data_IF_754876233753
#
_entry.id   IF_754876233753
#
_cell.length_a   1.000
_cell.length_b   1.000
_cell.length_c   1.000
_cell.angle_alpha   90.00
_cell.angle_beta   90.00
_cell.angle_gamma   90.00
#
_symmetry.space_group_name_H-M   'P 1'
#
loop_
_entity.id
_entity.type
_entity.pdbx_description
1 polymer ?
#
# COMPACT_ATOMS: atom_id res chain seq x y z
N UNK A 1 -1.55 26.20 -4.54
CA UNK A 1 -1.48 25.22 -5.16
C UNK A 1 -2.76 23.89 -4.16
N UNK A 2 -2.94 24.42 -3.17
CA UNK A 2 -3.84 24.00 -1.46
C UNK A 2 -5.69 23.94 -2.08
N UNK A 3 -5.70 24.48 -3.65
CA UNK A 3 -7.26 24.59 -3.69
C UNK A 3 -7.85 23.34 -4.40
N UNK A 4 -7.33 22.56 -4.79
CA UNK A 4 -7.07 21.40 -5.97
C UNK A 4 -7.87 20.17 -4.81
N UNK A 5 -7.23 20.14 -3.91
CA UNK A 5 -7.37 18.69 -3.13
C UNK A 5 -8.53 18.93 -2.02
N UNK A 6 -9.41 19.92 -2.07
CA UNK A 6 -10.55 20.19 -1.16
C UNK A 6 -10.80 19.85 -1.60
N UNK A 7 -11.60 20.65 -3.29
CA UNK A 7 -12.85 20.22 -3.65
C UNK A 7 -12.56 18.61 -4.27
N UNK A 8 -11.50 18.11 -4.03
CA UNK A 8 -11.62 16.18 -3.98
C UNK A 8 -12.28 15.70 -3.26
N UNK A 9 -11.98 16.42 -1.92
CA UNK A 9 -12.32 15.77 -0.50
C UNK A 9 -13.46 15.79 -0.47
N UNK A 10 -14.14 17.00 -0.87
CA UNK A 10 -15.52 17.25 -0.53
C UNK A 10 -16.41 16.51 -1.52
N UNK A 11 -16.13 16.70 -2.47
CA UNK A 11 -16.91 15.12 -3.78
C UNK A 11 -16.35 13.77 -3.40
N UNK A 12 -15.65 13.45 -2.75
CA UNK A 12 -15.58 11.98 -2.10
C UNK A 12 -16.91 11.79 -0.87
N UNK A 13 -16.65 13.10 -0.03
CA UNK A 13 -17.67 12.65 1.26
C UNK A 13 -18.94 13.04 0.27
N UNK A 14 -19.50 13.55 -0.19
CA UNK A 14 -20.76 13.91 -0.64
C UNK A 14 -21.08 12.79 -1.19
N UNK A 15 -20.20 11.82 -2.71
CA UNK A 15 -20.62 10.53 -2.89
C UNK A 15 -20.69 9.59 -2.15
N UNK A 16 -19.52 9.80 -1.35
CA UNK A 16 -20.33 8.75 -0.28
C UNK A 16 -21.73 8.96 0.88
N UNK A 17 -21.83 9.52 1.27
CA UNK A 17 -23.14 9.88 1.74
C UNK A 17 -24.45 10.04 0.63
N UNK A 18 -24.34 10.14 -0.40
CA UNK A 18 -25.04 10.04 -1.47
C UNK A 18 -24.95 8.29 -1.87
N UNK A 19 -24.09 7.47 -1.82
CA UNK A 19 -24.23 6.26 -2.07
C UNK A 19 -24.64 5.72 -0.40
N UNK A 20 -24.15 5.99 0.43
CA UNK A 20 -24.47 5.47 1.81
C UNK A 20 -26.41 5.63 2.02
N UNK A 21 -26.91 6.49 1.50
CA UNK A 21 -28.05 6.76 1.71
C UNK A 21 -29.44 6.11 0.62
N UNK A 22 -28.72 5.30 -0.43
CA UNK A 22 -29.13 4.97 -1.26
C UNK A 22 -28.86 3.40 -1.26
N UNK A 23 -28.20 3.00 -0.35
CA UNK A 23 -27.89 1.62 -0.09
C UNK A 23 -28.33 0.88 1.54
N UNK A 24 -28.79 2.27 2.14
CA UNK A 24 -29.28 1.85 3.76
C UNK A 24 -30.58 2.54 3.53
N UNK A 25 -31.68 1.47 4.15
CA UNK A 25 -33.00 1.80 3.99
C UNK A 25 -33.32 2.89 5.20
N UNK A 26 -32.91 3.44 5.72
CA UNK A 26 -32.94 4.25 6.88
C UNK A 26 -33.07 5.65 6.77
N UNK A 27 -34.01 6.54 7.24
CA UNK A 27 -33.63 7.87 7.48
C UNK A 27 -32.23 8.64 7.63
N UNK A 28 -32.04 9.16 6.36
CA UNK A 28 -30.31 9.91 6.88
C UNK A 28 -30.59 11.50 6.90
N UNK A 29 -30.14 12.71 7.97
CA UNK A 29 -29.69 13.65 7.94
C UNK A 29 -28.32 13.56 8.32
N UNK A 30 -27.90 14.89 7.41
CA UNK A 30 -26.49 15.91 7.45
C UNK A 30 -26.83 17.06 7.81
N UNK A 31 -26.50 17.49 8.73
CA UNK A 31 -27.27 18.78 9.51
C UNK A 31 -25.84 19.54 9.03
N UNK A 32 -24.79 19.47 9.96
CA UNK A 32 -24.18 20.43 9.91
C UNK A 32 -22.12 19.50 9.71
N UNK A 33 -21.67 21.02 9.25
CA UNK A 33 -20.63 20.36 8.74
C UNK A 33 -19.09 21.54 9.35
N UNK A 34 -18.18 21.04 10.11
CA UNK A 34 -17.28 21.92 10.44
C UNK A 34 -15.73 21.39 9.69
N UNK A 35 -15.40 22.15 8.95
CA UNK A 35 -14.05 21.84 8.07
C UNK A 35 -12.90 22.19 9.00
N UNK A 36 -11.99 21.02 9.29
CA UNK A 36 -10.75 21.69 9.93
C UNK A 36 -11.10 22.00 11.56
N UNK A 37 -12.11 21.05 12.26
CA UNK A 37 -11.78 21.45 13.69
C UNK A 37 -10.37 21.49 13.92
N UNK A 38 -10.27 22.28 14.84
CA UNK A 38 -8.64 22.65 16.16
C UNK A 38 -9.27 21.77 17.49
N UNK A 39 -8.55 20.80 17.46
CA UNK A 39 -8.84 20.21 18.87
C UNK A 39 -7.24 20.48 19.92
N UNK A 40 -6.32 21.09 19.24
CA UNK A 40 -5.02 21.49 19.86
C UNK A 40 -4.25 19.96 20.11
N UNK A 41 -4.62 19.02 19.08
CA UNK A 41 -3.81 17.62 19.32
C UNK A 41 -3.09 17.40 18.21
N UNK A 42 -2.15 16.37 18.12
CA UNK A 42 -1.14 16.50 16.93
C UNK A 42 -1.64 15.83 16.04
N UNK A 43 -2.99 15.05 16.10
CA UNK A 43 -4.19 14.73 14.80
C UNK A 43 -5.08 15.80 14.93
N UNK A 44 -5.67 16.35 13.88
CA UNK A 44 -6.58 16.99 13.09
C UNK A 44 -7.50 16.47 12.55
N UNK A 45 -9.08 16.15 12.67
CA UNK A 45 -9.55 15.38 11.62
C UNK A 45 -9.81 16.83 9.89
N UNK A 46 -10.43 16.10 9.15
CA UNK A 46 -10.65 16.74 8.19
C UNK A 46 -11.95 17.12 8.36
N UNK A 47 -13.02 16.72 9.08
CA UNK A 47 -14.49 17.64 9.10
C UNK A 47 -15.00 17.28 10.31
N UNK A 48 -15.68 17.73 10.84
CA UNK A 48 -17.03 17.10 12.55
C UNK A 48 -18.23 17.31 11.35
N UNK A 49 -18.99 16.31 11.55
CA UNK A 49 -19.91 15.47 10.97
C UNK A 49 -20.80 15.69 11.58
N UNK A 50 -22.19 16.39 12.00
CA UNK A 50 -23.61 15.92 12.64
C UNK A 50 -24.28 14.99 11.95
N UNK A 51 -24.52 13.48 12.08
CA UNK A 51 -25.61 12.83 11.02
C UNK A 51 -26.98 12.02 12.02
N UNK A 52 -28.12 12.42 11.83
CA UNK A 52 -28.77 11.79 12.71
C UNK A 52 -29.32 10.58 11.50
N UNK A 53 -29.69 9.56 11.98
CA UNK A 53 -29.71 7.87 11.63
C UNK A 53 -31.52 7.46 12.19
N UNK A 54 -32.12 7.56 11.55
CA UNK A 54 -33.33 7.15 12.34
C UNK A 54 -33.87 8.00 13.80
N UNK A 55 -33.94 9.43 13.41
CA UNK A 55 -34.07 10.08 14.90
C UNK A 55 -32.95 9.84 16.17
N UNK A 56 -31.10 9.27 15.96
CA UNK A 56 -30.60 9.62 16.40
C UNK A 56 -29.30 10.66 15.75
N UNK A 57 -29.48 11.47 16.97
CA UNK A 57 -27.89 12.44 16.29
C UNK A 57 -26.67 11.60 16.59
N UNK A 58 -26.09 11.75 15.81
CA UNK A 58 -24.24 10.93 16.14
C UNK A 58 -23.61 12.24 15.82
N UNK A 59 -22.13 12.89 16.28
CA UNK A 59 -21.15 13.50 15.89
C UNK A 59 -19.79 12.88 15.55
N UNK A 60 -19.40 12.79 14.36
CA UNK A 60 -17.97 12.00 14.01
C UNK A 60 -17.19 13.16 13.80
N UNK A 61 -16.01 12.72 14.15
CA UNK A 61 -14.72 12.66 13.39
C UNK A 61 -14.59 12.34 12.30
N UNK A 62 -15.10 13.43 10.84
CA UNK A 62 -14.42 12.59 9.95
C UNK A 62 -13.09 12.79 9.47
N UNK A 63 -12.80 11.29 8.66
CA UNK A 63 -11.29 11.56 8.19
C UNK A 63 -11.61 11.16 6.19
N UNK A 64 -10.99 11.59 5.60
CA UNK A 64 -11.07 11.50 4.38
C UNK A 64 -9.61 11.44 3.61
N UNK A 65 -10.06 10.14 2.87
CA UNK A 65 -8.75 9.66 2.31
C UNK A 65 -9.32 9.15 1.15
N UNK A 66 -8.29 9.47 -0.22
CA UNK A 66 -8.69 8.85 -1.61
C UNK A 66 -8.58 7.73 -1.54
N UNK A 67 -7.45 6.97 -1.03
CA UNK A 67 -6.95 5.78 -1.28
C UNK A 67 -6.47 5.38 0.79
N UNK A 68 -7.22 4.47 0.95
CA UNK A 68 -6.75 4.08 2.17
C UNK A 68 -6.00 2.90 2.47
N UNK A 69 -4.40 3.35 3.22
CA UNK A 69 -3.50 2.93 3.30
C UNK A 69 -3.57 1.80 4.06
N UNK A 70 -2.78 1.01 4.41
CA UNK A 70 -1.96 0.61 6.06
C UNK A 70 -1.42 1.66 6.67
N UNK A 71 -0.66 2.17 6.41
CA UNK A 71 -0.04 3.66 7.26
C UNK A 71 -0.86 4.36 7.74
N UNK A 72 -2.05 4.60 6.90
CA UNK A 72 -3.07 5.49 7.43
C UNK A 72 -3.79 4.92 8.66
N UNK A 73 -4.34 3.83 8.16
CA UNK A 73 -4.84 2.78 9.33
C UNK A 73 -4.27 3.00 10.99
N UNK A 74 -3.24 3.08 10.89
CA UNK A 74 -2.38 2.70 12.36
C UNK A 74 -1.96 4.58 13.10
N UNK A 75 -2.07 5.18 12.36
CA UNK A 75 -2.31 6.64 12.33
C UNK A 75 -3.64 7.05 12.78
N UNK A 76 -5.00 6.10 12.53
CA UNK A 76 -6.23 6.17 13.13
C UNK A 76 -6.29 5.64 13.68
N UNK A 77 -5.75 4.49 14.37
CA UNK A 77 -6.43 3.89 15.18
C UNK A 77 -5.21 4.37 16.66
N UNK A 78 -4.50 4.92 16.88
CA UNK A 78 -3.81 6.10 17.69
C UNK A 78 -4.39 6.89 18.37
N UNK A 79 -4.91 7.92 16.96
CA UNK A 79 -5.75 9.01 17.27
C UNK A 79 -7.12 8.72 18.07
N UNK A 80 -7.39 7.60 17.70
CA UNK A 80 -9.02 7.37 17.69
C UNK A 80 -9.15 7.72 19.43
N UNK A 81 -8.10 7.33 20.47
CA UNK A 81 -8.75 7.68 21.70
C UNK A 81 -8.66 9.25 22.31
N UNK A 82 -7.77 10.20 21.51
CA UNK A 82 -8.09 11.46 21.80
C UNK A 82 -8.68 12.29 21.31
N UNK A 83 -9.47 11.83 20.52
CA UNK A 83 -10.79 12.51 20.05
C UNK A 83 -12.30 12.72 20.51
N UNK A 84 -12.87 13.67 20.74
CA UNK A 84 -14.03 13.78 21.59
C UNK A 84 -15.32 13.00 21.24
N UNK A 85 -15.02 12.76 19.82
CA UNK A 85 -16.44 11.83 18.94
C UNK A 85 -15.59 10.77 18.19
N UNK A 86 -16.52 9.70 17.84
CA UNK A 86 -16.04 8.54 17.53
C UNK A 86 -15.41 8.90 15.82
N UNK A 87 -14.86 7.98 15.39
CA UNK A 87 -13.87 8.35 14.01
C UNK A 87 -15.01 7.76 13.26
N UNK A 88 -15.07 8.64 12.14
CA UNK A 88 -15.55 7.82 10.79
C UNK A 88 -14.69 7.94 9.75
N UNK A 89 -14.28 6.78 8.54
CA UNK A 89 -13.93 6.66 8.05
C UNK A 89 -14.45 7.09 6.79
N UNK A 90 -13.91 7.74 5.73
CA UNK A 90 -15.02 8.55 4.24
C UNK A 90 -14.24 8.25 3.38
N UNK A 91 -14.18 7.20 2.20
CA UNK A 91 -13.36 6.89 1.24
C UNK A 91 -13.66 6.66 -0.28
N UNK A 92 -12.93 6.20 -1.19
CA UNK A 92 -13.39 6.14 -2.52
C UNK A 92 -14.02 4.46 -2.42
N UNK A 93 -13.08 3.52 -1.62
CA UNK A 93 -13.53 2.60 -1.85
C UNK A 93 -12.94 1.44 -0.80
N UNK A 94 -13.90 0.61 -0.23
CA UNK A 94 -13.45 -0.49 0.70
C UNK A 94 -13.54 -1.74 0.67
N UNK A 95 -12.36 -2.66 0.10
CA UNK A 95 -12.49 -3.88 -0.13
C UNK A 95 -12.70 -4.80 0.87
N UNK A 96 -13.50 -6.03 0.65
CA UNK A 96 -13.68 -7.14 1.81
C UNK A 96 -12.82 -7.30 2.60
N UNK A 97 -11.45 -7.82 2.10
CA UNK A 97 -10.66 -7.72 3.05
C UNK A 97 -10.22 -6.73 3.98
N UNK A 98 -10.28 -5.34 3.49
CA UNK A 98 -10.24 -3.92 3.83
C UNK A 98 -11.38 -4.27 5.31
N UNK A 99 -12.45 -4.22 5.01
CA UNK A 99 -13.85 -3.87 5.42
C UNK A 99 -13.71 -4.76 6.89
N UNK A 100 -12.98 -5.95 6.45
CA UNK A 100 -13.29 -7.27 8.08
C UNK A 100 -12.48 -6.41 8.63
N UNK A 101 -11.28 -6.08 8.63
CA UNK A 101 -10.26 -5.91 8.98
C UNK A 101 -10.34 -4.39 9.53
N UNK A 102 -11.28 -3.11 9.31
CA UNK A 102 -11.66 -2.29 9.71
C UNK A 102 -12.87 -2.52 10.96
N UNK A 103 -13.94 -3.25 11.04
CA UNK A 103 -14.33 -3.93 11.41
C UNK A 103 -13.71 -4.55 13.01
N UNK A 104 -13.01 -5.41 12.32
CA UNK A 104 -12.00 -6.28 13.81
C UNK A 104 -11.16 -5.15 14.70
N UNK A 105 -11.32 -3.27 14.46
CA UNK A 105 -10.45 -2.73 14.86
C UNK A 105 -11.67 -1.83 15.47
N UNK A 106 -13.20 -1.91 15.40
CA UNK A 106 -14.12 -0.90 15.75
C UNK A 106 -13.93 0.11 14.58
N UNK A 107 -13.38 0.53 13.65
CA UNK A 107 -13.26 1.69 12.76
C UNK A 107 -14.57 1.66 11.84
N UNK A 108 -15.36 2.88 12.19
CA UNK A 108 -16.23 2.90 11.59
C UNK A 108 -16.00 3.95 9.68
N UNK A 109 -16.68 3.20 9.06
CA UNK A 109 -16.48 3.49 7.62
C UNK A 109 -17.69 3.95 6.68
N UNK A 110 -17.70 4.62 5.24
CA UNK A 110 -18.57 4.72 4.31
C UNK A 110 -17.60 4.99 3.46
N UNK A 111 -17.81 4.39 1.87
CA UNK A 111 -17.26 4.25 0.69
C UNK A 111 -18.29 4.67 -0.45
N UNK A 112 -17.66 5.54 -1.70
CA UNK A 112 -18.78 5.78 -2.52
C UNK A 112 -18.59 4.79 -2.98
N UNK A 113 -19.28 3.16 -3.49
CA UNK A 113 -19.53 2.21 -3.52
C UNK A 113 -21.29 2.38 -2.61
N UNK A 114 -21.07 2.92 -1.60
CA UNK A 114 -21.90 2.38 -0.36
C UNK A 114 -21.66 1.13 0.02
N UNK A 115 -20.48 1.21 0.92
CA UNK A 115 -20.70 0.03 1.54
C UNK A 115 -20.17 1.08 3.17
N UNK A 116 -20.22 0.25 3.87
CA UNK A 116 -20.93 0.96 5.28
C UNK A 116 -20.60 0.20 6.50
N UNK A 117 -19.95 0.32 7.31
CA UNK A 117 -19.62 -0.50 8.82
C UNK A 117 -20.02 1.37 10.15
N UNK A 118 -21.34 1.09 10.66
CA UNK A 118 -21.59 1.84 11.39
C UNK A 118 -21.70 1.42 12.66
N UNK A 119 -21.14 1.04 14.10
CA UNK A 119 -21.88 0.42 15.46
C UNK A 119 -21.71 1.67 16.54
N UNK A 120 -23.12 2.22 16.74
CA UNK A 120 -23.63 3.21 17.54
C UNK A 120 -24.76 3.00 17.75
N UNK A 121 -24.93 2.21 19.33
CA UNK A 121 -26.09 1.41 19.91
C UNK A 121 -26.91 2.47 20.16
N UNK A 122 -28.15 2.59 19.55
CA UNK A 122 -29.36 1.00 19.23
C UNK A 122 -28.53 0.72 17.79
N UNK A 123 -28.09 1.69 16.99
CA UNK A 123 -27.84 1.90 15.18
C UNK A 123 -26.69 0.37 15.24
N UNK A 124 -26.75 -0.31 14.39
CA UNK A 124 -25.85 -1.08 13.81
C UNK A 124 -25.77 -1.30 12.09
N UNK A 125 -24.93 -0.96 11.14
CA UNK A 125 -25.23 -1.12 9.94
C UNK A 125 -23.81 -1.99 9.32
N UNK A 126 -24.17 -2.74 8.70
CA UNK A 126 -22.93 -3.31 7.80
C UNK A 126 -23.45 -3.75 6.19
N UNK A 127 -23.01 -2.93 5.13
CA UNK A 127 -23.25 -3.02 4.05
C UNK A 127 -21.48 -2.98 3.80
N UNK A 128 -21.69 -4.72 2.41
CA UNK A 128 -20.16 -4.94 2.15
C UNK A 128 -20.13 -5.59 0.84
N UNK A 129 -19.19 -5.23 -0.16
CA UNK A 129 -19.52 -6.23 -1.19
C UNK A 129 -19.76 -5.21 -2.58
N UNK A 130 -20.36 -4.11 -2.29
CA UNK A 130 -20.63 -3.16 -3.83
C UNK A 130 -19.32 -2.81 -4.00
N UNK A 131 -19.31 -2.68 -5.41
CA UNK A 131 -18.12 -2.68 -6.52
C UNK A 131 -18.38 -0.87 -6.75
N UNK A 132 -17.15 -0.22 -6.81
CA UNK A 132 -17.49 1.21 -7.24
C UNK A 132 -18.23 0.93 -8.91
N UNK A 133 -18.75 2.09 -8.48
CA UNK A 133 -19.64 2.38 -9.63
C UNK A 133 -18.41 2.60 -10.84
N UNK A 134 -18.57 1.74 -12.30
CA UNK A 134 -18.35 2.25 -13.53
C UNK A 134 -18.41 3.01 -14.06
N UNK A 135 -17.46 4.00 -13.94
CA UNK A 135 -17.62 5.55 -14.50
C UNK A 135 -17.72 5.38 -16.33
N UNK A 136 -18.26 5.42 -17.15
CA UNK A 136 -18.33 5.61 -18.27
C UNK A 136 -17.14 6.31 -18.88
N UNK A 137 -16.22 6.33 -19.33
CA UNK A 137 -15.16 6.60 -19.59
C UNK A 137 -13.74 6.12 -18.82
N UNK A 138 -14.05 5.75 -17.80
CA UNK A 138 -12.92 5.22 -17.07
C UNK A 138 -12.42 3.87 -17.54
N UNK A 139 -11.33 4.16 -18.99
CA UNK A 139 -11.04 2.77 -19.43
C UNK A 139 -10.07 2.03 -18.56
N UNK A 140 -10.00 0.95 -18.24
CA UNK A 140 -9.70 -0.19 -17.43
C UNK A 140 -8.17 -0.08 -17.20
N UNK A 141 -8.17 1.32 -16.72
CA UNK A 141 -6.50 1.66 -15.89
C UNK A 141 -5.91 0.51 -14.93
N UNK A 142 -6.90 -0.43 -14.75
CA UNK A 142 -6.76 -1.83 -13.54
C UNK A 142 -5.44 -2.33 -13.62
N UNK A 143 -5.04 -2.88 -15.34
CA UNK A 143 -3.90 -3.40 -15.41
C UNK A 143 -2.58 -3.03 -14.79
N UNK A 144 -2.14 -1.67 -14.78
CA UNK A 144 -0.85 -1.36 -13.90
C UNK A 144 -1.03 -1.78 -12.55
N UNK A 145 -1.75 -2.16 -11.62
CA UNK A 145 -2.43 -2.69 -10.81
C UNK A 145 -2.05 -3.98 -10.39
N UNK A 146 -2.82 -4.60 -11.44
CA UNK A 146 -1.85 -6.37 -11.89
C UNK A 146 -1.05 -6.31 -11.94
N UNK A 147 -0.52 -7.70 -11.71
CA UNK A 147 1.24 -8.41 -10.91
C UNK A 147 1.73 -7.65 -12.07
N UNK A 148 1.84 -7.90 -13.30
CA UNK A 148 2.80 -7.16 -14.19
C UNK A 148 2.84 -5.84 -14.47
N UNK A 149 2.11 -5.26 -14.33
CA UNK A 149 1.80 -3.71 -14.25
C UNK A 149 2.53 -3.27 -12.62
N UNK A 150 2.21 -4.19 -11.81
CA UNK A 150 3.04 -3.90 -10.18
C UNK A 150 4.75 -4.15 -10.43
N UNK A 151 4.95 -4.98 -11.39
CA UNK A 151 6.38 -5.13 -11.60
C UNK A 151 7.11 -4.00 -12.35
N UNK A 152 6.14 -3.73 -13.38
CA UNK A 152 6.62 -2.41 -13.95
C UNK A 152 7.11 -0.75 -13.23
N UNK A 153 5.67 -0.96 -12.61
CA UNK A 153 6.03 -0.02 -11.49
C UNK A 153 6.84 0.22 -10.61
N UNK A 154 7.04 -0.69 -9.86
CA UNK A 154 8.70 -1.19 -8.87
C UNK A 154 9.82 -0.85 -9.90
N UNK A 155 10.03 -1.36 -10.91
CA UNK A 155 10.94 -1.05 -11.80
C UNK A 155 11.48 0.73 -12.03
N UNK A 156 10.55 1.34 -12.56
CA UNK A 156 10.10 2.99 -12.74
C UNK A 156 10.57 3.37 -11.01
N UNK A 157 9.96 3.35 -10.11
CA UNK A 157 10.44 3.74 -8.74
C UNK A 157 11.33 3.42 -8.11
N UNK A 158 11.87 2.00 -8.79
CA UNK A 158 13.81 1.76 -7.92
C UNK A 158 14.59 2.38 -8.97
N UNK A 159 14.14 2.58 -10.47
CA UNK A 159 15.61 3.21 -11.11
C UNK A 159 14.84 4.70 -12.00
N UNK A 160 15.16 5.97 -11.01
CA UNK A 160 14.76 6.97 -11.56
C UNK A 160 15.52 7.56 -13.26
N UNK A 161 14.33 7.74 -13.98
CA UNK A 161 15.17 8.04 -15.48
C UNK A 161 14.86 6.43 -16.27
N UNK A 162 14.10 5.57 -15.73
CA UNK A 162 14.19 4.04 -16.64
C UNK A 162 13.02 4.92 -17.61
N UNK A 163 12.38 5.80 -17.27
CA UNK A 163 10.33 5.74 -17.72
C UNK A 163 11.45 6.45 -19.50
N UNK A 164 12.38 7.01 -19.32
CA UNK A 164 13.25 7.34 -20.86
C UNK A 164 14.10 6.41 -21.62
N UNK A 165 13.95 5.10 -21.08
CA UNK A 165 15.20 4.01 -21.91
C UNK A 165 14.55 3.63 -22.99
N UNK A 166 14.90 2.52 -23.61
CA UNK A 166 14.06 2.25 -24.32
C UNK A 166 13.62 1.05 -24.00
N UNK A 167 12.41 0.68 -24.55
CA UNK A 167 11.54 0.10 -24.05
C UNK A 167 11.52 -1.51 -24.10
N UNK A 168 13.07 -2.51 -24.36
CA UNK A 168 13.58 -3.03 -24.60
C UNK A 168 14.44 -3.22 -22.78
N UNK A 169 14.53 -2.23 -22.53
CA UNK A 169 15.54 -2.20 -21.61
C UNK A 169 14.88 -1.81 -20.15
N UNK A 170 13.69 -1.40 -20.31
CA UNK A 170 12.47 -1.26 -19.29
C UNK A 170 12.24 -2.69 -19.09
N UNK A 171 11.68 -3.31 -19.98
CA UNK A 171 11.00 -4.69 -20.30
C UNK A 171 11.94 -5.91 -19.47
N UNK A 172 13.19 -5.63 -19.79
CA UNK A 172 14.49 -6.71 -18.88
C UNK A 172 14.44 -6.59 -17.49
N UNK A 173 14.46 -5.03 -17.69
CA UNK A 173 14.79 -4.69 -15.89
C UNK A 173 13.54 -4.92 -14.77
N UNK A 174 12.21 -4.60 -15.27
CA UNK A 174 10.96 -4.91 -14.85
C UNK A 174 10.61 -6.58 -14.50
N UNK A 175 10.81 -7.45 -16.09
CA UNK A 175 11.16 -8.56 -16.72
C UNK A 175 9.47 -8.83 -16.38
N UNK A 176 8.91 -8.29 -17.83
CA UNK A 176 7.73 -8.15 -18.19
C UNK A 176 8.30 -8.34 -19.82
N UNK A 177 7.10 -8.18 -20.59
CA UNK A 177 6.52 -8.76 -21.97
C UNK A 177 7.00 -7.53 -23.01
N UNK A 178 8.21 -7.45 -23.46
CA UNK A 178 7.93 -5.83 -24.32
C UNK A 178 7.16 -5.53 -24.83
N UNK A 179 5.85 -6.01 -25.17
CA UNK A 179 4.62 -5.61 -25.97
C UNK A 179 3.57 -5.30 -24.56
N UNK A 180 4.00 -5.49 -24.00
CA UNK A 180 3.29 -4.79 -22.65
C UNK A 180 4.10 -3.34 -22.09
N UNK A 181 4.68 -3.41 -22.42
CA UNK A 181 5.68 -2.03 -21.74
C UNK A 181 4.80 -0.57 -22.54
N UNK A 182 4.77 -0.65 -24.08
CA UNK A 182 3.33 0.51 -24.58
C UNK A 182 2.32 0.36 -23.88
N UNK A 183 2.00 -0.13 -23.58
CA UNK A 183 0.53 -0.34 -22.60
C UNK A 183 0.76 0.83 -21.76
N UNK A 184 1.20 -0.03 -20.53
CA UNK A 184 1.95 0.68 -19.23
C UNK A 184 2.07 1.88 -19.52
N UNK A 185 3.15 2.14 -20.06
CA UNK A 185 3.25 3.80 -20.10
C UNK A 185 2.15 4.34 -20.67
N UNK A 186 0.95 4.26 -21.44
CA UNK A 186 -0.15 4.78 -21.89
C UNK A 186 -1.03 5.02 -20.58
N UNK A 187 -1.28 3.51 -19.97
CA UNK A 187 -1.82 3.99 -18.85
C UNK A 187 -1.31 4.70 -17.89
N UNK A 188 -0.20 5.03 -17.49
CA UNK A 188 0.30 5.75 -16.46
C UNK A 188 -0.08 7.24 -16.98
N UNK A 189 0.07 7.44 -18.05
CA UNK A 189 -0.19 8.88 -18.71
C UNK A 189 -1.49 9.45 -18.60
N UNK A 190 -2.31 8.41 -19.03
CA UNK A 190 -4.02 8.44 -18.73
C UNK A 190 -4.63 8.58 -17.56
N UNK A 191 -3.35 8.08 -16.03
CA UNK A 191 -3.90 8.36 -14.52
C UNK A 191 -2.77 9.47 -13.85
N UNK A 192 -1.94 9.93 -15.14
CA UNK A 192 -1.43 11.13 -15.11
C UNK A 192 -0.24 11.06 -13.52
N UNK A 193 0.58 9.96 -14.10
CA UNK A 193 1.69 9.66 -13.17
C UNK A 193 3.03 9.69 -13.91
N UNK A 194 2.41 9.85 -15.43
CA UNK A 194 3.78 10.04 -16.57
C UNK A 194 3.25 10.98 -17.57
N UNK A 195 4.26 12.06 -17.48
CA UNK A 195 4.05 12.97 -18.46
C UNK A 195 4.97 13.73 -18.99
N UNK A 196 4.69 13.89 -20.78
CA UNK A 196 5.75 13.91 -21.60
C UNK A 196 6.09 15.59 -21.54
N UNK A 197 7.66 15.45 -21.21
CA UNK A 197 8.15 17.05 -21.68
C UNK A 197 8.52 17.41 -22.65
N UNK A 198 8.21 16.82 -23.59
CA UNK A 198 8.81 17.27 -25.57
C UNK A 198 10.17 16.44 -25.57
N UNK A 199 11.21 17.93 -26.01
CA UNK A 199 12.97 17.34 -25.94
C UNK A 199 13.33 16.43 -24.77
N UNK A 200 12.70 16.76 -23.37
CA UNK A 200 13.35 15.84 -21.87
C UNK A 200 13.04 14.95 -22.01
N UNK A 201 12.03 14.22 -22.79
CA UNK A 201 11.21 13.04 -22.85
C UNK A 201 10.00 13.36 -21.81
N UNK A 202 9.99 11.77 -21.17
CA UNK A 202 9.02 11.74 -19.96
C UNK A 202 9.45 11.74 -18.64
N UNK A 203 8.45 11.86 -18.02
CA UNK A 203 8.65 12.13 -16.05
C UNK A 203 7.75 11.92 -15.46
N UNK A 204 8.33 10.74 -14.33
CA UNK A 204 7.02 10.03 -13.22
C UNK A 204 6.74 11.05 -12.71
N UNK A 205 5.76 11.77 -12.38
CA UNK A 205 5.50 12.76 -11.51
C UNK A 205 4.26 11.94 -10.45
N UNK A 206 3.99 12.74 -9.57
CA UNK A 206 3.08 11.76 -8.07
C UNK A 206 3.50 10.81 -7.47
N UNK A 207 5.17 10.28 -7.65
CA UNK A 207 5.65 9.83 -6.94
C UNK A 207 5.26 8.79 -5.63
N UNK A 208 4.85 9.92 -4.79
CA UNK A 208 4.57 9.44 -3.56
C UNK A 208 3.05 9.26 -3.57
N UNK A 209 2.12 9.07 -4.67
CA UNK A 209 0.68 9.13 -4.63
C UNK A 209 1.11 7.33 -5.32
N UNK A 210 2.00 6.91 -6.28
CA UNK A 210 2.30 6.54 -7.06
C UNK A 210 2.88 5.27 -6.11
N UNK A 211 3.81 5.25 -5.12
CA UNK A 211 4.25 4.51 -4.65
C UNK A 211 3.21 4.10 -3.61
N UNK A 212 2.49 4.91 -2.44
CA UNK A 212 1.43 4.82 -2.16
C UNK A 212 0.38 3.70 -2.79
N UNK A 213 -0.35 3.34 -4.09
CA UNK A 213 -1.00 2.96 -4.57
C UNK A 213 -0.03 1.42 -4.96
N UNK A 214 1.13 1.33 -5.07
CA UNK A 214 2.35 0.15 -5.42
C UNK A 214 1.97 -0.56 -4.05
N UNK A 215 2.56 0.25 -2.53
CA UNK A 215 2.31 -0.27 -1.54
C UNK A 215 1.07 -1.68 -1.27
N UNK A 216 0.25 -0.78 -1.39
CA UNK A 216 -1.10 -1.04 -0.90
C UNK A 216 -1.96 -2.36 -2.20
N UNK A 217 -0.95 -2.33 -3.38
CA UNK A 217 -1.32 -3.86 -4.43
C UNK A 217 -0.66 -4.36 -4.07
N UNK A 218 0.63 -4.32 -3.93
CA UNK A 218 1.81 -5.03 -3.90
C UNK A 218 1.38 -6.31 -3.28
N UNK A 219 1.02 -6.54 -1.82
CA UNK A 219 0.58 -7.64 -0.79
C UNK A 219 -0.42 -8.15 -1.31
N UNK A 220 -1.48 -7.71 -2.00
CA UNK A 220 -2.31 -8.47 -2.28
C UNK A 220 -2.43 -9.02 -3.84
N UNK A 221 -2.29 -8.34 -4.85
CA UNK A 221 -2.07 -9.14 -6.15
C UNK A 221 -0.28 -9.87 -6.53
N UNK A 222 0.88 -8.93 -6.30
CA UNK A 222 1.97 -9.42 -6.88
C UNK A 222 2.33 -10.37 -5.57
N UNK A 223 2.46 -9.91 -4.58
CA UNK A 223 3.43 -10.73 -3.41
C UNK A 223 3.09 -11.92 -3.24
N UNK A 224 1.84 -12.64 -2.77
CA UNK A 224 0.89 -13.94 -3.31
C UNK A 224 1.45 -14.74 -4.50
N UNK A 225 1.70 -14.64 -5.55
CA UNK A 225 2.32 -15.09 -6.53
C UNK A 225 3.76 -15.51 -6.93
N UNK A 226 4.53 -14.33 -6.26
CA UNK A 226 6.18 -14.91 -6.05
C UNK A 226 6.45 -15.71 -4.92
N UNK A 227 5.56 -16.46 -4.08
CA UNK A 227 5.96 -16.83 -3.12
C UNK A 227 6.52 -18.11 -3.56
N UNK A 228 7.60 -18.86 -3.19
CA UNK A 228 8.18 -20.07 -4.10
C UNK A 228 8.50 -21.44 -3.36
N UNK A 229 7.84 -20.97 -1.68
CA UNK A 229 7.53 -22.19 -0.68
C UNK A 229 8.16 -21.42 0.70
N UNK A 230 7.33 -22.07 1.67
CA UNK A 230 7.99 -21.95 3.49
C UNK A 230 9.25 -23.01 3.81
N UNK A 231 10.40 -22.69 4.22
CA UNK A 231 11.35 -23.57 4.96
C UNK A 231 11.61 -23.43 6.09
N UNK A 232 12.10 -24.45 6.69
CA UNK A 232 13.25 -24.24 8.08
C UNK A 232 14.65 -24.27 7.96
N UNK A 233 15.33 -23.85 8.21
CA UNK A 233 16.59 -23.81 8.94
C UNK A 233 17.80 -24.85 10.13
N UNK A 234 18.03 -24.83 10.27
CA UNK A 234 18.95 -25.81 11.38
C UNK A 234 19.10 -25.00 12.43
N UNK A 235 18.95 -24.00 12.34
CA UNK A 235 18.76 -22.79 13.77
C UNK A 235 17.90 -21.79 13.55
N UNK A 236 17.58 -20.60 14.04
CA UNK A 236 16.77 -19.78 13.89
C UNK A 236 17.65 -18.70 13.45
N UNK A 237 18.89 -18.48 14.04
CA UNK A 237 19.91 -17.29 14.08
C UNK A 237 20.87 -17.26 12.69
N UNK A 238 20.96 -18.76 11.91
CA UNK A 238 21.90 -19.07 11.10
C UNK A 238 21.83 -17.92 10.02
N UNK A 239 21.23 -16.52 9.59
CA UNK A 239 20.99 -15.96 8.83
C UNK A 239 22.30 -14.45 9.13
N UNK A 240 22.12 -14.35 10.48
CA UNK A 240 23.06 -13.12 11.08
C UNK A 240 24.59 -13.56 10.01
N UNK A 241 25.25 -14.39 9.90
CA UNK A 241 26.39 -14.44 9.73
C UNK A 241 26.29 -14.92 8.08
N UNK A 242 25.35 -14.83 7.52
CA UNK A 242 25.21 -15.01 6.11
C UNK A 242 25.11 -14.08 5.16
N UNK A 243 26.16 -14.47 4.25
CA UNK A 243 25.98 -13.65 2.74
C UNK A 243 25.29 -14.32 1.81
N UNK A 244 24.41 -13.71 1.11
CA UNK A 244 23.74 -14.13 0.32
C UNK A 244 23.66 -13.45 -1.53
N UNK A 245 24.81 -12.52 -1.75
CA UNK A 245 25.16 -12.23 -2.39
C UNK A 245 26.09 -13.10 -3.45
N UNK A 246 26.35 -13.75 -3.33
CA UNK A 246 27.21 -14.92 -4.33
C UNK A 246 26.25 -15.99 -4.26
N UNK A 247 25.17 -16.04 -3.35
CA UNK A 247 24.06 -17.05 -4.19
C UNK A 247 22.96 -16.65 -5.10
N UNK A 248 23.46 -15.35 -5.68
CA UNK A 248 22.25 -14.49 -6.23
C UNK A 248 21.02 -14.74 -5.67
N UNK A 249 20.79 -14.51 -4.37
CA UNK A 249 19.58 -14.13 -3.27
C UNK A 249 20.04 -12.81 -2.46
N UNK A 250 19.35 -12.36 -2.13
CA UNK A 250 18.95 -11.11 -1.12
C UNK A 250 18.02 -10.97 0.12
N UNK A 251 18.45 -10.59 0.99
CA UNK A 251 17.55 -10.68 2.13
C UNK A 251 16.20 -9.25 2.35
N UNK A 252 15.17 -9.60 2.35
CA UNK A 252 13.78 -9.17 2.58
C UNK A 252 13.39 -8.59 3.96
N UNK A 253 12.13 -8.32 3.95
CA UNK A 253 11.43 -8.30 5.03
C UNK A 253 12.02 -8.10 6.17
N UNK A 254 12.04 -8.57 7.05
CA UNK A 254 12.79 -8.39 8.85
C UNK A 254 13.97 -8.44 8.51
N UNK A 255 14.50 -9.01 7.89
CA UNK A 255 15.85 -9.87 7.88
C UNK A 255 16.85 -8.62 7.38
N UNK A 256 16.37 -7.63 6.20
CA UNK A 256 16.74 -6.90 5.77
C UNK A 256 16.82 -5.62 7.09
N UNK A 257 15.62 -4.83 7.26
CA UNK A 257 15.73 -3.91 8.67
C UNK A 257 16.71 -4.66 9.77
N UNK A 258 16.93 -5.95 10.04
CA UNK A 258 17.66 -5.75 11.10
C UNK A 258 19.26 -5.73 10.61
N UNK A 259 19.37 -6.00 9.49
CA UNK A 259 21.31 -5.91 8.91
C UNK A 259 20.90 -3.99 8.75
N UNK A 260 20.15 -3.30 8.19
CA UNK A 260 19.77 -1.83 8.58
C UNK A 260 20.04 -0.96 9.69
N UNK A 261 19.28 -1.79 10.09
CA UNK A 261 19.10 -1.06 11.39
C UNK A 261 19.53 -1.35 12.62
N UNK A 262 19.89 -2.42 13.24
CA UNK A 262 20.17 -3.48 14.13
C UNK A 262 19.08 -3.34 15.11
N UNK A 263 18.05 -2.50 14.76
CA UNK A 263 16.86 -2.62 16.05
C UNK A 263 15.72 -3.61 15.70
N UNK A 264 15.51 -4.52 14.62
CA UNK A 264 14.34 -5.38 14.76
C UNK A 264 15.14 -6.73 15.21
N UNK A 265 14.26 -7.75 15.94
CA UNK A 265 14.68 -9.65 15.57
C UNK A 265 13.43 -9.67 14.66
N UNK A 266 14.08 -10.36 14.06
CA UNK A 266 13.38 -10.93 12.87
C UNK A 266 12.49 -11.94 13.66
N UNK A 267 11.24 -12.33 13.33
CA UNK A 267 10.09 -13.48 13.18
C UNK A 267 10.05 -14.64 11.82
N UNK A 268 9.95 -13.94 11.18
CA UNK A 268 10.14 -14.50 9.69
C UNK A 268 11.50 -14.12 8.31
N UNK A 269 12.03 -14.89 8.16
CA UNK A 269 13.39 -14.53 7.41
C UNK A 269 12.62 -14.71 5.46
N UNK A 270 13.19 -13.43 5.21
CA UNK A 270 12.43 -13.25 3.83
C UNK A 270 13.78 -13.47 3.23
N UNK A 271 13.67 -14.43 1.79
CA UNK A 271 14.67 -14.58 0.67
C UNK A 271 14.14 -14.55 -0.54
N UNK A 272 14.61 -13.34 -1.18
CA UNK A 272 14.45 -12.99 -2.91
C UNK A 272 15.21 -13.36 -3.38
N UNK A 273 15.46 -14.68 -4.50
CA UNK A 273 15.58 -15.33 -5.22
C UNK A 273 15.54 -15.70 -6.30
N UNK A 274 15.97 -16.23 -7.67
CA UNK A 274 15.56 -16.20 -9.03
C UNK A 274 14.78 -17.53 -8.98
N UNK A 275 14.19 -18.41 -9.51
CA UNK A 275 13.62 -19.53 -9.31
C UNK A 275 14.98 -20.57 -9.71
N UNK A 276 15.43 -20.59 -10.82
CA UNK A 276 16.69 -21.10 -11.13
C UNK A 276 18.06 -21.07 -10.01
N UNK A 277 18.11 -20.61 -9.33
CA UNK A 277 19.27 -20.63 -7.87
C UNK A 277 18.28 -20.86 -7.07
N UNK A 278 17.35 -21.63 -6.97
CA UNK A 278 16.47 -21.70 -5.37
C UNK A 278 17.34 -23.27 -4.57
N UNK A 279 17.55 -24.51 -5.55
CA UNK A 279 18.04 -25.30 -5.38
C UNK A 279 19.40 -25.28 -4.53
N UNK A 280 20.53 -24.27 -5.71
CA UNK A 280 21.46 -24.28 -4.88
C UNK A 280 21.45 -23.65 -3.34
N UNK A 281 20.66 -22.39 -3.17
CA UNK A 281 19.98 -21.33 -1.97
C UNK A 281 19.72 -22.85 -1.10
N UNK A 282 18.76 -23.64 -1.12
CA UNK A 282 18.05 -24.75 -0.46
C UNK A 282 19.30 -25.42 0.17
N UNK A 283 20.28 -25.53 -0.86
CA UNK A 283 21.37 -26.38 -0.28
C UNK A 283 22.67 -25.72 0.44
N UNK A 284 23.29 -24.75 0.07
CA UNK A 284 23.55 -23.87 0.87
C UNK A 284 23.31 -23.30 1.94
N UNK A 285 22.27 -22.72 2.43
CA UNK A 285 21.49 -22.83 3.78
C UNK A 285 20.92 -23.83 4.12
N UNK A 286 21.17 -24.86 3.93
CA UNK A 286 20.74 -26.13 4.61
C UNK A 286 19.23 -25.87 4.82
N UNK A 287 18.24 -25.77 4.17
CA UNK A 287 16.90 -24.98 4.04
C UNK A 287 15.94 -26.42 4.04
N UNK A 288 15.34 -26.85 4.37
CA UNK A 288 14.38 -28.34 4.61
C UNK A 288 12.67 -27.56 4.47
N UNK A 289 11.95 -28.09 3.31
CA UNK A 289 11.02 -27.59 3.24
C UNK A 289 9.79 -28.02 3.86
N UNK A 290 8.88 -26.94 5.11
CA UNK A 290 8.10 -26.78 6.01
C UNK A 290 6.93 -25.68 5.86
N UNK A 291 5.75 -25.58 5.36
CA UNK A 291 4.78 -25.03 5.67
C UNK A 291 4.37 -23.91 6.48
N UNK A 292 5.15 -24.16 7.66
CA UNK A 292 5.28 -24.12 9.02
C UNK A 292 6.59 -23.18 9.70
N UNK A 293 7.15 -22.93 8.36
CA UNK A 293 8.40 -22.83 8.71
C UNK A 293 8.90 -21.38 8.99
N UNK A 294 9.76 -20.71 9.07
CA UNK A 294 10.22 -19.47 9.49
C UNK A 294 10.57 -18.49 8.21
N UNK A 295 11.14 -19.86 7.42
CA UNK A 295 12.20 -18.88 6.20
C UNK A 295 10.86 -18.95 4.71
N UNK A 296 10.70 -17.83 4.74
CA UNK A 296 9.60 -17.62 2.94
C UNK A 296 10.99 -17.03 2.04
N UNK A 297 10.74 -18.22 1.09
CA UNK A 297 11.52 -17.40 -0.25
C UNK A 297 10.24 -16.91 -1.59
N UNK A 298 10.75 -15.97 -1.87
CA UNK A 298 9.81 -15.05 -3.08
C UNK A 298 10.92 -15.38 -4.37
N UNK A 299 10.24 -15.36 -5.28
CA UNK A 299 10.89 -15.41 -6.96
C UNK A 299 11.08 -13.88 -6.72
N UNK A 300 12.51 -13.57 -7.50
CA UNK A 300 12.69 -12.20 -7.32
C UNK A 300 12.31 -11.60 -9.01
N UNK A 301 11.50 -10.64 -8.40
CA UNK A 301 10.40 -10.44 -9.51
C UNK A 301 10.90 -8.87 -10.79
N UNK A 302 12.12 -8.57 -10.61
CA UNK A 302 12.92 -7.92 -11.47
C UNK A 302 14.87 -7.90 -11.93
N UNK A 303 14.86 -7.44 -12.67
CA UNK A 303 16.32 -7.75 -13.44
C UNK A 303 17.44 -6.89 -13.39
N UNK A 304 17.61 -6.35 -11.81
CA UNK A 304 19.07 -4.98 -12.34
C UNK A 304 19.06 -5.21 -10.85
N UNK A 305 20.63 -5.28 -10.69
CA UNK A 305 21.20 -4.75 -9.38
C UNK A 305 21.37 -3.36 -8.88
N UNK A 306 20.31 -3.47 -7.63
CA UNK A 306 20.49 -2.29 -6.64
C UNK A 306 21.72 -1.57 -6.65
N UNK A 307 22.08 -0.50 -6.75
CA UNK A 307 23.19 0.04 -6.55
C UNK A 307 23.09 0.63 -4.88
N UNK A 308 22.80 -0.17 -4.49
CA UNK A 308 22.38 0.46 -2.67
C UNK A 308 24.04 -0.25 -2.26
N UNK A 309 24.20 0.49 -0.85
CA UNK A 309 25.21 0.32 -0.42
C UNK A 309 25.36 -1.31 0.11
N UNK A 310 24.59 -2.03 0.57
CA UNK A 310 24.50 -2.81 0.91
C UNK A 310 23.81 -3.86 -0.37
N UNK A 311 24.48 -5.08 -1.09
CA UNK A 311 24.52 -5.94 -1.98
C UNK A 311 23.63 -6.72 -1.83
N UNK A 312 23.65 -7.37 -0.76
CA UNK A 312 22.89 -8.59 -0.24
C UNK A 312 21.29 -7.95 0.28
N UNK A 313 20.48 -6.82 -0.03
CA UNK A 313 19.32 -6.32 0.90
C UNK A 313 18.74 -6.35 -0.88
N UNK A 314 17.42 -6.31 -0.68
CA UNK A 314 16.37 -5.70 -1.19
C UNK A 314 16.24 -3.84 -1.57
N UNK A 315 15.64 -3.57 -2.59
CA UNK A 315 15.95 -2.27 -2.50
C UNK A 315 14.84 -1.79 -0.99
N UNK A 316 15.39 -0.81 -0.77
CA UNK A 316 14.36 0.05 0.67
C UNK A 316 12.60 -0.07 0.64
N UNK A 317 12.32 0.21 -0.89
CA UNK A 317 10.60 0.16 -1.55
C UNK A 317 9.90 -0.91 -1.02
N UNK A 318 10.63 -2.26 -1.39
CA UNK A 318 10.50 -3.56 -0.90
C UNK A 318 10.45 -4.28 0.67
N UNK A 319 11.70 -3.76 1.33
CA UNK A 319 11.86 -3.78 2.41
C UNK A 319 10.42 -3.42 3.17
N UNK A 320 10.73 -2.00 3.00
CA UNK A 320 9.26 -1.02 3.15
C UNK A 320 7.80 -1.90 3.20
N UNK A 321 7.48 -2.16 1.70
CA UNK A 321 6.17 -3.29 1.49
C UNK A 321 6.14 -4.25 2.12
N UNK A 322 6.82 -5.01 2.40
CA UNK A 322 7.35 -6.24 3.09
C UNK A 322 6.57 -6.01 4.41
N UNK A 323 7.42 -5.25 5.13
CA UNK A 323 7.08 -5.00 6.67
C UNK A 323 5.30 -4.56 6.85
N UNK A 324 5.16 -3.57 5.89
CA UNK A 324 3.72 -2.92 6.00
C UNK A 324 2.74 -4.11 5.61
N UNK A 325 2.69 -4.84 5.05
CA UNK A 325 2.35 -6.57 4.24
C UNK A 325 1.97 -7.27 6.08
N UNK A 326 3.10 -7.38 6.51
CA UNK A 326 2.50 -8.08 7.61
C UNK A 326 1.48 -7.39 8.80
N UNK A 327 0.86 -6.27 8.64
CA UNK A 327 0.23 -6.03 9.80
C UNK A 327 0.34 -5.82 11.46
N UNK A 328 1.75 -5.99 11.41
CA UNK A 328 2.63 -6.16 12.96
C UNK A 328 2.71 -4.63 13.43
N UNK A 329 2.15 -4.60 14.47
CA UNK A 329 2.81 -2.77 14.80
C UNK A 329 4.38 -2.64 15.13
N UNK A 330 4.69 -3.46 15.35
CA UNK A 330 6.24 -3.44 15.39
C UNK A 330 6.83 -3.52 13.74
N UNK A 331 6.74 -4.10 13.39
CA UNK A 331 7.22 -3.94 11.79
C UNK A 331 6.56 -2.81 11.20
N UNK A 332 5.69 -2.07 11.19
CA UNK A 332 5.34 -0.81 11.14
C UNK A 332 5.73 0.58 11.40
N UNK A 333 6.09 0.07 12.99
CA UNK A 333 6.78 1.41 13.03
C UNK A 333 8.67 1.52 12.70
N UNK A 334 9.14 0.14 12.50
CA UNK A 334 10.34 0.19 11.79
C UNK A 334 10.28 0.60 10.19
N UNK A 335 9.16 0.11 9.56
CA UNK A 335 8.83 0.42 8.32
C UNK A 335 8.96 2.09 8.14
N UNK A 336 8.28 3.07 8.80
CA UNK A 336 8.41 4.75 9.25
C UNK A 336 10.01 4.54 9.05
N UNK A 337 11.00 4.03 10.22
CA UNK A 337 12.33 4.81 9.80
C UNK A 337 13.00 4.54 8.67
N UNK A 338 12.72 3.14 8.07
CA UNK A 338 12.84 3.14 6.58
C UNK A 338 12.60 3.69 5.39
N UNK A 339 11.15 4.44 5.59
CA UNK A 339 10.51 5.30 4.95
C UNK A 339 11.61 7.04 5.13
N UNK A 340 11.59 7.19 6.22
CA UNK A 340 12.33 8.70 6.67
C UNK A 340 13.82 8.58 5.16
N UNK A 341 14.25 7.30 6.29
CA UNK A 341 15.92 7.11 6.14
C UNK A 341 15.82 6.96 4.51
N UNK A 342 15.46 6.50 3.84
CA UNK A 342 15.75 5.77 2.17
C UNK A 342 14.96 5.93 1.48
N UNK A 343 13.32 6.51 1.94
CA UNK A 343 12.45 6.29 0.45
C UNK A 343 11.62 7.31 0.23
N UNK A 344 12.01 8.83 1.44
CA UNK A 344 11.27 9.96 0.90
C UNK A 344 12.28 10.80 0.25
N UNK A 345 13.29 10.94 0.14
CA UNK A 345 14.11 11.51 -1.12
C UNK A 345 13.90 10.93 -2.86
N UNK A 346 13.73 9.93 -2.60
CA UNK A 346 13.74 8.85 -4.03
C UNK A 346 12.22 9.52 -4.44
N UNK A 347 11.34 9.66 -3.82
CA UNK A 347 9.75 9.85 -3.99
C UNK A 347 9.52 11.36 -4.23
N UNK A 348 10.07 12.20 -3.65
CA UNK A 348 9.85 13.56 -3.12
C UNK A 348 10.82 14.15 -4.08
N UNK A 349 11.74 13.73 -5.16
CA UNK A 349 12.68 14.49 -5.99
C UNK A 349 12.03 14.58 -7.30
N UNK A 350 11.55 16.13 -7.38
CA UNK A 350 10.47 16.33 -8.64
C UNK A 350 11.48 16.25 -9.91
#
# INVERSE_FOLDING_TARGET
>A
MYNKDYNREDEILKLAIEAFRKNVPLQLNVEHLIKQPNYNLNFQPDIELDMEINGKEIRYCVEIKNTFTMANRLLFLINKQELPYPILLVTKYVNPPMAKELINKGIEFIDTAGNAFINQPPIYIFVKGNKPPEMPGQVQVNRIFKPTGLKFMYALLCNPGLENKPFRDIAAKARVALGTVGWFMRDLRQVGFLIDIGKKGNKLVQKDILFQRWITAYPEQLRPKQILGRYKGEHFDWWRNKQLDFLKAKWGGEVAVAKLTKYLHPEVITIYTKNEYLNQLLFECKLKKDPAGEVEIIDQFWDYDDNTEYRDLVHPILIYADLIATGNQRNIETAKMIYEEHIVQLIREN
#
